data_IF_168657898054
#
_entry.id   IF_168657898054
#
_cell.length_a   1.000
_cell.length_b   1.000
_cell.length_c   1.000
_cell.angle_alpha   90.00
_cell.angle_beta   90.00
_cell.angle_gamma   90.00
#
_symmetry.space_group_name_H-M   'P 1'
#
loop_
_entity.id
_entity.type
_entity.pdbx_description
1 polymer ?
#
# COMPACT_ATOMS: atom_id res chain seq x y z
N UNK A 1 7.73 -22.38 2.21
CA UNK A 1 7.88 -23.77 2.18
C UNK A 1 6.88 -24.52 2.88
N UNK A 2 5.73 -24.82 2.54
CA UNK A 2 4.36 -24.98 3.30
C UNK A 2 3.91 -26.73 3.21
N UNK A 3 5.19 -27.60 3.62
CA UNK A 3 5.06 -29.33 3.30
C UNK A 3 4.29 -29.73 2.70
N UNK A 4 4.13 -29.00 1.00
CA UNK A 4 3.10 -29.50 0.58
C UNK A 4 3.09 -31.19 0.25
N UNK A 5 2.17 -31.72 0.04
CA UNK A 5 2.63 -33.38 -0.51
C UNK A 5 2.60 -33.09 -2.03
N UNK A 6 3.72 -33.89 -1.96
CA UNK A 6 4.23 -34.11 -3.38
C UNK A 6 3.07 -34.89 -4.41
N UNK A 7 2.74 -33.79 -5.87
CA UNK A 7 1.65 -34.05 -6.45
C UNK A 7 1.96 -34.84 -7.88
N UNK A 8 1.68 -35.89 -8.18
CA UNK A 8 2.36 -36.77 -9.46
C UNK A 8 1.95 -36.28 -10.86
N UNK A 9 2.88 -36.27 -11.72
CA UNK A 9 2.04 -35.84 -13.08
C UNK A 9 0.88 -36.19 -13.43
N UNK A 10 0.69 -37.51 -13.45
CA UNK A 10 -0.31 -38.49 -13.58
C UNK A 10 -1.61 -37.46 -12.69
N UNK A 11 -2.00 -37.36 -11.45
CA UNK A 11 -2.97 -36.97 -10.67
C UNK A 11 -2.99 -35.75 -11.22
N UNK A 12 -2.17 -34.65 -11.36
CA UNK A 12 -2.21 -33.39 -12.13
C UNK A 12 -3.26 -33.19 -13.09
N UNK A 13 -2.98 -34.29 -14.20
CA UNK A 13 -3.39 -34.81 -15.56
C UNK A 13 -5.15 -34.77 -14.92
N UNK A 14 -5.40 -35.26 -14.04
CA UNK A 14 -7.27 -35.30 -13.30
C UNK A 14 -8.06 -34.25 -13.71
N UNK A 15 -9.05 -34.60 -13.90
CA UNK A 15 -10.34 -33.45 -13.32
C UNK A 15 -9.81 -32.80 -12.40
N UNK A 16 -9.81 -33.94 -11.34
CA UNK A 16 -9.47 -33.28 -9.93
C UNK A 16 -8.27 -32.24 -9.74
N UNK A 17 -6.93 -32.93 -9.96
CA UNK A 17 -5.85 -31.88 -10.38
C UNK A 17 -6.06 -30.07 -11.24
N UNK A 18 -7.09 -30.93 -12.16
CA UNK A 18 -7.14 -29.06 -12.95
C UNK A 18 -8.20 -28.17 -12.35
N UNK A 19 -9.03 -28.83 -11.58
CA UNK A 19 -9.77 -28.19 -10.83
C UNK A 19 -9.01 -27.33 -9.60
N UNK A 20 -8.21 -28.03 -9.08
CA UNK A 20 -7.26 -27.66 -8.05
C UNK A 20 -6.05 -26.54 -8.31
N UNK A 21 -5.68 -27.22 -9.71
CA UNK A 21 -4.57 -25.91 -10.35
C UNK A 21 -5.68 -24.54 -10.67
N UNK A 22 -6.47 -24.84 -11.40
CA UNK A 22 -7.50 -23.81 -11.80
C UNK A 22 -8.11 -23.00 -10.86
N UNK A 23 -7.92 -23.29 -9.17
CA UNK A 23 -8.66 -22.69 -8.37
C UNK A 23 -7.11 -22.00 -7.73
N UNK A 24 -5.76 -22.69 -7.61
CA UNK A 24 -4.66 -22.17 -6.96
C UNK A 24 -4.60 -20.52 -7.96
N UNK A 25 -4.65 -20.95 -9.13
CA UNK A 25 -4.42 -19.90 -10.15
C UNK A 25 -5.24 -18.48 -10.02
N UNK A 26 -6.84 -18.96 -10.39
CA UNK A 26 -7.59 -17.76 -9.59
C UNK A 26 -6.97 -17.22 -8.40
N UNK A 27 -6.75 -17.89 -7.29
CA UNK A 27 -5.99 -17.16 -6.18
C UNK A 27 -5.22 -16.31 -6.07
N UNK A 28 -3.87 -16.65 -6.98
CA UNK A 28 -2.77 -16.05 -7.41
C UNK A 28 -3.24 -15.06 -8.61
N UNK A 29 -3.79 -14.98 -9.25
CA UNK A 29 -4.52 -14.25 -9.98
C UNK A 29 -4.64 -12.61 -9.14
N UNK A 30 -6.09 -13.65 -8.07
CA UNK A 30 -6.58 -12.25 -6.85
C UNK A 30 -5.39 -11.54 -6.35
N UNK A 31 -4.66 -12.62 -5.86
CA UNK A 31 -3.30 -11.92 -4.81
C UNK A 31 -2.41 -10.79 -6.01
N UNK A 32 -1.85 -10.90 -6.53
CA UNK A 32 -1.57 -10.48 -7.69
C UNK A 32 -2.07 -9.17 -7.69
N UNK A 33 -2.89 -8.81 -8.06
CA UNK A 33 -3.73 -7.83 -8.51
C UNK A 33 -4.63 -6.82 -7.34
N UNK A 34 -4.12 -7.33 -5.99
CA UNK A 34 -4.18 -6.95 -4.79
C UNK A 34 -3.21 -6.17 -4.31
N UNK A 35 -2.16 -7.18 -4.14
CA UNK A 35 -0.23 -6.41 -4.53
C UNK A 35 -0.15 -5.35 -5.00
N UNK A 36 -0.75 -5.67 -6.38
CA UNK A 36 -0.62 -4.34 -7.45
C UNK A 36 -1.33 -2.50 -6.52
N UNK A 37 -2.33 -3.07 -6.30
CA UNK A 37 -3.03 -2.23 -5.83
C UNK A 37 -2.69 -1.15 -4.55
N UNK A 38 -2.05 -2.35 -3.48
CA UNK A 38 -1.61 -1.85 -1.81
C UNK A 38 -0.31 -1.07 -2.48
N UNK A 39 0.28 -1.82 -3.34
CA UNK A 39 1.73 -0.73 -3.43
C UNK A 39 1.67 -0.09 -4.41
N UNK A 40 0.54 0.63 -5.12
CA UNK A 40 0.45 1.90 -5.45
C UNK A 40 -0.14 2.86 -4.43
N UNK A 41 -1.03 2.68 -3.60
CA UNK A 41 -1.36 3.40 -2.51
C UNK A 41 -0.26 3.78 -1.84
N UNK A 42 0.49 2.57 -1.06
CA UNK A 42 2.11 2.55 -0.29
C UNK A 42 2.91 3.47 -1.31
N UNK A 43 3.03 3.68 -2.51
CA UNK A 43 4.09 4.89 -3.08
C UNK A 43 3.21 6.00 -2.73
N UNK A 44 2.10 6.13 -2.95
CA UNK A 44 1.26 8.00 -3.15
C UNK A 44 0.93 8.06 -1.32
N UNK A 45 1.13 6.91 -0.41
CA UNK A 45 1.21 7.35 1.04
C UNK A 45 -0.12 7.35 0.85
N UNK A 46 -1.69 6.81 -0.54
CA UNK A 46 -2.50 7.11 0.01
C UNK A 46 -3.41 6.06 1.43
N UNK A 47 -3.68 6.35 2.15
CA UNK A 47 -4.73 5.96 3.58
C UNK A 47 -6.12 5.66 3.49
N UNK A 48 -6.68 5.93 2.33
CA UNK A 48 -7.94 5.37 2.59
C UNK A 48 -8.49 4.36 2.80
N UNK A 49 -10.07 4.27 3.54
CA UNK A 49 -10.99 3.18 3.93
C UNK A 49 -10.73 2.10 2.87
N UNK A 50 -10.79 2.05 1.30
CA UNK A 50 -10.19 1.23 0.70
C UNK A 50 -9.33 0.86 0.67
N UNK A 51 -8.44 1.51 0.62
CA UNK A 51 -7.05 0.99 0.75
C UNK A 51 -6.51 0.56 1.79
N UNK A 52 -7.46 0.52 2.94
CA UNK A 52 -7.39 -0.48 4.27
C UNK A 52 -7.88 -1.38 4.25
N UNK A 53 -9.17 -1.77 3.40
CA UNK A 53 -10.13 -3.03 3.24
C UNK A 53 -9.20 -3.73 2.42
N UNK A 54 -8.47 -3.14 1.02
CA UNK A 54 -7.91 -4.17 0.05
C UNK A 54 -6.50 -4.61 1.28
N UNK A 55 -5.94 -3.94 2.08
CA UNK A 55 -4.85 -4.51 2.38
C UNK A 55 -5.29 -5.94 3.37
N UNK A 56 -6.57 -6.02 4.55
CA UNK A 56 -7.09 -6.54 4.81
C UNK A 56 -7.15 -7.81 4.03
N UNK A 57 -7.91 -7.58 3.40
CA UNK A 57 -8.14 -8.90 2.42
C UNK A 57 -7.04 -9.64 1.59
N UNK A 58 -5.59 -8.86 1.15
CA UNK A 58 -4.58 -9.12 1.12
C UNK A 58 -3.67 -10.02 2.51
N UNK A 59 -3.72 -9.94 3.53
CA UNK A 59 -3.58 -10.36 4.50
C UNK A 59 -4.47 -11.32 4.97
N UNK A 60 -4.90 -11.43 4.87
CA UNK A 60 -6.44 -13.01 5.19
C UNK A 60 -6.03 -14.17 4.09
N UNK A 61 -5.20 -13.31 2.95
CA UNK A 61 -4.99 -14.38 1.96
C UNK A 61 -3.91 -14.80 1.67
N UNK A 62 -3.21 -14.22 2.29
CA UNK A 62 -1.52 -13.69 2.80
C UNK A 62 -0.97 -13.32 4.04
N UNK A 63 -0.78 -14.01 5.26
CA UNK A 63 -0.52 -13.07 6.39
C UNK A 63 0.84 -12.70 6.51
N UNK A 64 2.03 -13.08 5.78
CA UNK A 64 3.67 -13.55 5.52
C UNK A 64 3.99 -12.11 4.94
N UNK A 65 2.85 -11.61 4.29
CA UNK A 65 3.37 -10.10 3.58
C UNK A 65 3.81 -8.77 4.42
N UNK A 66 5.19 -9.13 4.50
CA UNK A 66 5.31 -7.72 5.77
C UNK A 66 5.50 -6.34 5.36
N UNK A 67 5.26 -5.81 4.33
CA UNK A 67 4.66 -4.79 3.37
C UNK A 67 3.47 -4.44 3.20
N UNK A 68 2.45 -4.93 3.34
CA UNK A 68 1.07 -4.68 3.58
C UNK A 68 0.97 -4.30 5.38
N UNK A 69 1.67 -5.39 5.98
CA UNK A 69 1.37 -4.83 7.94
C UNK A 69 2.22 -3.49 7.66
N UNK A 70 3.40 -2.99 7.25
CA UNK A 70 4.27 -1.52 7.75
C UNK A 70 3.16 -0.73 7.23
N UNK A 71 2.43 -0.95 5.82
CA UNK A 71 1.21 0.05 4.90
C UNK A 71 0.53 0.36 6.03
N UNK A 72 -0.32 -0.16 6.92
CA UNK A 72 -1.44 -0.66 7.86
C UNK A 72 -0.60 0.19 8.51
N UNK A 73 0.50 -0.05 9.61
CA UNK A 73 1.10 0.94 10.72
C UNK A 73 1.33 2.15 10.10
N UNK A 74 1.29 2.52 9.31
CA UNK A 74 2.02 3.72 8.57
C UNK A 74 0.46 4.87 8.54
N UNK A 75 -0.18 3.81 8.33
CA UNK A 75 -1.79 4.41 7.70
C UNK A 75 -2.71 4.52 9.46
N UNK A 76 -2.46 3.56 10.16
CA UNK A 76 -2.79 4.30 11.44
C UNK A 76 -2.38 5.26 12.58
N UNK A 77 -0.94 5.08 12.25
CA UNK A 77 -0.21 6.47 12.60
C UNK A 77 -0.87 8.04 12.31
N UNK A 78 -0.81 7.83 11.14
CA UNK A 78 -1.86 9.10 10.16
C UNK A 78 -2.88 9.19 10.39
N UNK A 79 -3.87 8.24 11.18
CA UNK A 79 -5.03 8.45 11.33
C UNK A 79 -4.69 8.82 13.16
N UNK A 80 -4.01 8.17 13.82
CA UNK A 80 -3.99 8.77 15.28
C UNK A 80 -3.14 10.45 15.55
N UNK A 81 -2.31 10.81 14.09
CA UNK A 81 -1.79 11.80 14.26
C UNK A 81 -3.27 12.99 14.08
N UNK A 82 -3.94 12.58 12.82
CA UNK A 82 -5.24 13.24 12.24
C UNK A 82 -6.10 13.63 13.31
N UNK A 83 -5.92 12.70 14.24
CA UNK A 83 -7.03 13.15 15.54
C UNK A 83 -6.74 14.04 16.79
N UNK A 84 -4.77 13.99 16.84
CA UNK A 84 -4.35 14.83 17.61
C UNK A 84 -4.41 16.14 17.14
N UNK A 85 -4.58 16.33 15.88
CA UNK A 85 -4.52 17.94 15.48
C UNK A 85 -5.98 18.14 15.07
N UNK A 86 -7.11 17.27 15.38
CA UNK A 86 -8.30 17.83 15.76
C UNK A 86 -8.79 18.10 16.95
N UNK A 87 -7.94 18.32 17.82
CA UNK A 87 -8.40 18.73 19.28
C UNK A 87 -7.66 20.14 19.29
N UNK A 88 -7.03 20.89 19.12
CA UNK A 88 -6.05 21.94 19.47
C UNK A 88 -6.93 23.32 17.86
N UNK A 89 -7.11 24.11 18.59
CA UNK A 89 -6.95 25.56 18.11
C UNK A 89 -8.01 26.16 17.05
N UNK A 90 -9.10 26.58 18.13
CA UNK A 90 -9.85 27.69 18.04
C UNK A 90 -9.06 29.00 18.15
N UNK A 91 -8.59 30.17 17.42
CA UNK A 91 -8.29 30.95 17.26
C UNK A 91 -6.43 31.20 17.12
N UNK A 92 -5.86 32.13 16.19
CA UNK A 92 -5.12 33.66 15.90
C UNK A 92 -4.14 33.18 15.49
N UNK A 93 -3.18 33.92 14.69
CA UNK A 93 -1.51 34.46 14.49
C UNK A 93 -1.30 34.55 13.16
N UNK A 94 -1.63 34.93 12.26
CA UNK A 94 -1.25 35.95 11.31
C UNK A 94 0.38 36.13 11.42
N UNK A 95 0.60 36.20 10.48
CA UNK A 95 2.15 35.55 9.50
C UNK A 95 2.29 35.46 8.51
N UNK A 96 1.98 36.11 7.63
CA UNK A 96 2.55 36.90 6.15
C UNK A 96 3.60 37.95 6.35
N UNK A 97 4.88 36.88 6.53
CA UNK A 97 5.85 37.93 6.65
C UNK A 97 7.53 37.42 6.81
N UNK A 98 8.15 38.20 5.27
CA UNK A 98 9.71 38.01 4.99
C UNK A 98 10.02 36.80 4.47
N UNK A 99 10.77 36.88 3.27
CA UNK A 99 11.60 37.62 2.96
C UNK A 99 12.38 38.11 1.96
N UNK A 100 12.33 39.11 1.24
CA UNK A 100 13.33 39.98 0.11
C UNK A 100 14.56 39.68 0.25
N UNK A 101 15.55 38.81 -0.28
CA UNK A 101 16.82 38.98 -1.08
C UNK A 101 16.95 38.70 -2.45
N UNK A 102 16.87 39.72 -2.89
CA UNK A 102 18.26 40.80 -3.80
C UNK A 102 19.69 39.84 -3.81
N UNK A 103 19.73 39.86 -5.29
CA UNK A 103 21.11 39.52 -6.04
C UNK A 103 20.88 38.76 -6.98
N UNK A 104 21.42 39.20 -8.47
CA UNK A 104 22.16 40.36 -8.91
C UNK A 104 23.29 39.91 -9.72
N UNK A 105 22.77 40.26 -10.80
CA UNK A 105 24.29 40.43 -12.20
C UNK A 105 23.89 39.24 -12.81
N UNK A 106 23.94 38.99 -13.95
CA UNK A 106 24.58 39.91 -15.22
C UNK A 106 24.11 39.62 -16.54
N UNK A 107 23.67 41.02 -17.60
CA UNK A 107 23.81 40.67 -18.98
C UNK A 107 25.58 40.27 -19.65
N UNK A 108 25.08 39.55 -20.64
CA UNK A 108 26.41 39.23 -21.76
C UNK A 108 25.76 38.52 -23.21
N UNK A 109 26.10 39.41 -23.27
CA UNK A 109 25.38 39.37 -25.17
C UNK A 109 26.95 38.62 -25.97
N UNK A 110 26.97 38.11 -26.96
CA UNK A 110 27.73 37.55 -27.56
C UNK A 110 27.49 36.32 -28.44
#
# INVERSE_FOLDING_TARGET
>A
MHGRPRVTVKAEGSAAGQQKAAESNKKALRLRALQEKVLTWHQQNVYSAEALAASASLLELNPDVYVTWNYRKKAFAHRCHALEEGEDGGKKGEGWGGERGAGGGRKGEG
#
